data_IF_162775872879
#
_entry.id   IF_162775872879
#
_cell.length_a   1.000
_cell.length_b   1.000
_cell.length_c   1.000
_cell.angle_alpha   90.00
_cell.angle_beta   90.00
_cell.angle_gamma   90.00
#
_symmetry.space_group_name_H-M   'P 1'
#
loop_
_entity.id
_entity.type
_entity.pdbx_description
1 polymer ?
#
# COMPACT_ATOMS: atom_id res chain seq x y z
N UNK A 1 -43.84 19.56 74.47
CA UNK A 1 -44.78 20.38 74.91
C UNK A 1 -44.72 21.62 74.43
N UNK A 2 -45.59 22.47 73.27
CA UNK A 2 -45.22 23.60 72.43
C UNK A 2 -44.06 23.34 71.16
N UNK A 3 -44.96 22.76 69.49
CA UNK A 3 -45.16 23.78 69.08
C UNK A 3 -44.95 24.80 67.77
N UNK A 4 -45.18 24.84 66.80
CA UNK A 4 -44.81 25.90 65.90
C UNK A 4 -43.52 26.79 65.43
N UNK A 5 -43.00 27.15 64.41
CA UNK A 5 -44.38 27.15 62.93
C UNK A 5 -43.20 27.49 61.85
N UNK A 6 -43.36 27.39 60.56
CA UNK A 6 -43.00 27.43 59.47
C UNK A 6 -41.74 28.55 58.83
N UNK A 7 -40.97 28.21 57.95
CA UNK A 7 -41.71 28.53 56.12
C UNK A 7 -40.58 28.51 55.13
N UNK A 8 -41.06 27.70 54.08
CA UNK A 8 -40.22 27.53 53.08
C UNK A 8 -39.46 29.07 52.52
N UNK A 9 -38.23 28.75 51.97
CA UNK A 9 -38.28 29.47 51.21
C UNK A 9 -37.10 28.61 50.21
N UNK A 10 -37.82 28.82 48.65
CA UNK A 10 -36.69 28.10 47.46
C UNK A 10 -35.64 28.84 47.10
N UNK A 11 -34.53 28.36 46.88
CA UNK A 11 -33.10 28.75 46.69
C UNK A 11 -32.87 27.88 45.74
N UNK A 12 -33.37 27.64 44.32
CA UNK A 12 -33.00 26.67 43.17
C UNK A 12 -31.86 27.57 42.61
N UNK A 13 -30.63 27.23 43.12
CA UNK A 13 -29.44 27.56 42.20
C UNK A 13 -29.20 26.31 40.76
N UNK A 14 -30.29 26.72 39.80
CA UNK A 14 -29.66 26.15 38.59
C UNK A 14 -28.67 26.41 38.29
N UNK A 15 -26.91 26.03 38.33
CA UNK A 15 -26.03 26.14 37.53
C UNK A 15 -26.17 25.61 36.50
N UNK A 16 -27.08 25.89 35.44
CA UNK A 16 -26.90 25.64 34.11
C UNK A 16 -25.10 26.09 33.65
N UNK A 17 -24.51 24.94 33.81
CA UNK A 17 -23.31 24.88 33.20
C UNK A 17 -23.82 24.89 31.81
N UNK A 18 -23.25 25.43 31.40
CA UNK A 18 -23.30 25.71 29.08
C UNK A 18 -22.11 24.86 29.10
N UNK A 19 -22.42 23.68 29.17
CA UNK A 19 -22.09 22.42 28.39
C UNK A 19 -21.91 23.33 26.91
N UNK A 20 -21.21 23.75 26.86
CA UNK A 20 -20.69 24.01 24.89
C UNK A 20 -20.48 22.61 25.02
N UNK A 21 -21.53 21.93 23.93
CA UNK A 21 -21.12 21.08 23.19
C UNK A 21 -20.56 21.25 22.16
N UNK A 22 -19.07 21.39 22.45
CA UNK A 22 -18.39 21.33 21.06
C UNK A 22 -19.05 19.92 20.31
N UNK A 23 -19.92 20.35 18.91
CA UNK A 23 -20.05 19.90 18.33
C UNK A 23 -18.94 18.48 17.46
N UNK A 24 -19.44 17.43 17.66
CA UNK A 24 -18.77 16.48 17.41
C UNK A 24 -18.86 16.64 15.29
N UNK A 25 -17.43 17.18 15.14
CA UNK A 25 -16.97 17.65 14.08
C UNK A 25 -15.77 17.36 13.50
N UNK A 26 -14.98 16.56 14.33
CA UNK A 26 -13.70 15.95 14.46
C UNK A 26 -13.67 14.39 14.01
N UNK A 27 -14.30 14.07 13.14
CA UNK A 27 -14.20 12.85 12.18
C UNK A 27 -13.17 12.84 11.45
N UNK A 28 -11.97 12.72 11.70
CA UNK A 28 -10.90 12.64 11.00
C UNK A 28 -11.45 12.35 9.83
N UNK A 29 -11.39 13.16 8.70
CA UNK A 29 -11.88 11.89 7.39
C UNK A 29 -11.06 10.48 6.97
N UNK A 30 -12.35 9.74 6.74
CA UNK A 30 -12.02 8.21 6.53
C UNK A 30 -10.90 8.17 5.78
N UNK A 31 -10.27 7.15 5.92
CA UNK A 31 -9.02 6.86 4.16
C UNK A 31 -9.43 6.61 3.65
N UNK A 32 -9.15 7.20 2.23
CA UNK A 32 -9.35 6.85 0.81
C UNK A 32 -8.13 5.94 0.45
N UNK A 33 -8.74 4.87 -0.06
CA UNK A 33 -8.43 3.31 -0.65
C UNK A 33 -7.98 4.37 -2.16
N UNK A 34 -6.50 4.18 -2.65
CA UNK A 34 -6.00 4.75 -4.17
C UNK A 34 -5.31 3.48 -4.71
N UNK A 35 -5.48 3.47 -6.22
CA UNK A 35 -4.58 2.85 -6.68
C UNK A 35 -3.79 3.63 -7.89
N UNK A 36 -2.38 3.08 -8.71
CA UNK A 36 -2.13 3.79 -9.44
C UNK A 36 -1.55 3.01 -10.87
N UNK A 37 -2.12 3.58 -11.88
CA UNK A 37 -2.21 2.87 -13.12
C UNK A 37 -0.50 3.33 -13.24
N UNK A 38 0.00 2.29 -13.74
CA UNK A 38 1.36 1.72 -13.99
C UNK A 38 1.81 2.59 -15.26
N UNK A 39 1.44 2.38 -16.15
CA UNK A 39 1.73 3.31 -17.87
C UNK A 39 1.90 4.79 -17.58
N UNK A 40 0.78 5.36 -17.44
CA UNK A 40 0.63 6.32 -17.43
C UNK A 40 0.51 7.55 -15.73
N UNK A 41 0.77 7.04 -14.97
CA UNK A 41 1.08 7.44 -13.11
C UNK A 41 -0.44 8.10 -12.86
N UNK A 42 -1.33 7.73 -13.34
CA UNK A 42 -2.88 8.46 -12.83
C UNK A 42 -2.94 8.05 -11.67
N UNK A 43 -3.57 8.63 -10.58
CA UNK A 43 -4.42 7.79 -9.54
C UNK A 43 -5.36 8.02 -9.50
N UNK A 44 -6.19 6.82 -8.48
CA UNK A 44 -7.66 6.79 -8.55
C UNK A 44 -8.11 6.54 -7.13
N UNK A 45 -8.92 7.18 -6.86
CA UNK A 45 -9.77 6.79 -5.64
C UNK A 45 -10.44 4.97 -6.33
N UNK A 46 -10.50 4.23 -5.38
CA UNK A 46 -11.75 2.99 -5.45
C UNK A 46 -12.62 2.99 -4.60
N UNK A 47 -13.76 2.89 -5.33
CA UNK A 47 -14.84 2.71 -4.54
C UNK A 47 -14.75 1.43 -4.05
N UNK A 48 -14.25 0.70 -2.61
CA UNK A 48 -14.43 -0.28 -2.42
C UNK A 48 -14.89 -1.65 -2.53
N UNK A 49 -16.67 -1.12 -3.16
CA UNK A 49 -17.90 -2.30 -3.21
C UNK A 49 -17.86 -2.43 -4.35
N UNK A 50 -17.72 -1.54 -5.45
CA UNK A 50 -18.23 -1.74 -6.72
C UNK A 50 -16.19 -2.09 -7.65
N UNK A 51 -15.67 -1.48 -6.97
CA UNK A 51 -13.98 -1.20 -7.30
C UNK A 51 -13.81 -0.27 -8.69
N UNK A 52 -14.97 0.83 -8.63
CA UNK A 52 -15.03 1.76 -9.28
C UNK A 52 -13.57 3.07 -9.75
N UNK A 53 -13.14 2.95 -10.50
CA UNK A 53 -12.04 4.00 -9.99
C UNK A 53 -12.23 5.45 -10.76
N UNK A 54 -12.23 6.36 -9.68
CA UNK A 54 -12.57 7.99 -10.01
C UNK A 54 -10.84 8.30 -9.53
N UNK A 55 -10.13 9.13 -10.91
CA UNK A 55 -9.04 9.55 -11.45
C UNK A 55 -9.04 10.84 -10.30
N UNK A 56 -8.39 11.30 -9.36
CA UNK A 56 -8.04 11.97 -8.48
C UNK A 56 -6.50 13.05 -8.70
N UNK A 57 -5.81 12.58 -9.02
CA UNK A 57 -4.09 13.47 -9.69
C UNK A 57 -3.52 12.84 -10.20
N UNK A 58 -2.42 13.23 -11.31
CA UNK A 58 -1.32 12.93 -11.52
C UNK A 58 0.13 13.22 -11.65
N UNK A 59 0.83 12.56 -10.72
CA UNK A 59 2.52 13.35 -10.25
C UNK A 59 3.26 13.61 -10.99
N UNK A 60 3.80 14.58 -11.38
CA UNK A 60 4.93 15.31 -11.70
C UNK A 60 5.97 15.38 -11.19
N UNK A 61 7.44 15.23 -12.10
CA UNK A 61 8.45 15.90 -11.67
C UNK A 61 8.81 16.70 -12.58
N UNK A 62 9.23 18.05 -12.41
CA UNK A 62 9.77 19.08 -12.69
C UNK A 62 8.66 18.91 -13.90
N UNK A 63 9.01 19.37 -15.12
CA UNK A 63 7.49 19.24 -16.48
C UNK A 63 7.22 17.98 -16.78
N UNK A 64 7.84 16.94 -15.78
CA UNK A 64 7.34 15.71 -17.02
C UNK A 64 6.16 14.76 -15.94
N UNK A 65 5.04 13.72 -16.45
CA UNK A 65 4.70 13.44 -15.93
C UNK A 65 5.66 11.68 -15.11
N UNK A 66 5.18 11.73 -14.09
CA UNK A 66 5.99 10.44 -13.36
C UNK A 66 4.81 9.27 -13.61
N UNK A 67 5.64 8.30 -14.88
CA UNK A 67 5.38 7.65 -15.18
C UNK A 67 5.55 5.86 -14.80
N UNK A 68 5.07 4.60 -15.15
CA UNK A 68 5.70 3.53 -14.91
C UNK A 68 5.65 3.28 -12.93
N UNK A 69 4.91 3.68 -12.93
CA UNK A 69 4.44 3.24 -11.09
C UNK A 69 4.22 2.36 -10.81
N UNK A 70 5.38 1.52 -10.08
CA UNK A 70 5.31 0.02 -9.66
C UNK A 70 5.14 -0.09 -8.45
N UNK A 71 5.18 1.25 -7.38
CA UNK A 71 5.12 0.68 -5.77
C UNK A 71 4.80 2.37 -5.82
N UNK A 72 3.70 2.29 -4.35
CA UNK A 72 2.95 3.31 -3.83
C UNK A 72 2.97 3.67 -2.79
N UNK A 73 3.45 4.21 -1.30
CA UNK A 73 2.85 4.20 0.13
C UNK A 73 3.07 5.74 0.32
N UNK A 74 1.93 5.79 1.42
CA UNK A 74 1.75 7.03 1.81
C UNK A 74 2.28 6.68 3.53
N UNK A 75 3.04 8.01 3.84
CA UNK A 75 3.62 8.10 4.67
C UNK A 75 3.34 9.47 5.60
N UNK A 76 2.52 8.73 6.74
CA UNK A 76 2.04 9.80 7.71
C UNK A 76 2.82 10.83 8.30
N UNK A 77 4.29 10.26 8.82
CA UNK A 77 5.02 11.09 9.71
C UNK A 77 5.30 12.33 8.95
N UNK A 78 5.65 11.93 7.49
CA UNK A 78 6.13 13.01 6.24
C UNK A 78 4.94 13.87 5.77
N UNK A 79 3.56 13.62 5.75
CA UNK A 79 2.86 13.45 5.24
C UNK A 79 2.86 13.42 3.47
N UNK A 80 3.85 12.55 2.56
CA UNK A 80 3.49 12.50 1.62
C UNK A 80 3.71 10.75 0.87
N UNK A 81 3.38 11.01 -0.06
CA UNK A 81 4.16 9.88 -1.11
C UNK A 81 5.04 9.49 -1.09
N UNK A 82 5.14 8.17 -1.18
CA UNK A 82 7.13 7.46 -2.06
C UNK A 82 6.13 6.58 -3.21
N UNK A 83 7.23 6.68 -4.01
CA UNK A 83 6.61 5.93 -5.45
C UNK A 83 8.12 5.75 -5.99
N UNK A 84 7.66 4.65 -6.62
CA UNK A 84 9.00 3.71 -7.13
C UNK A 84 8.51 3.42 -8.43
N UNK A 85 9.29 4.05 -9.96
CA UNK A 85 8.72 3.98 -11.07
C UNK A 85 10.29 4.27 -12.43
N UNK A 86 10.38 4.02 -13.55
CA UNK A 86 11.11 4.37 -14.19
C UNK A 86 12.44 5.79 -14.08
N UNK A 87 13.10 5.89 -14.44
CA UNK A 87 14.18 6.54 -14.27
C UNK A 87 13.68 7.83 -15.57
N UNK A 88 13.41 9.17 -15.76
CA UNK A 88 13.01 9.66 -16.71
C UNK A 88 14.16 9.98 -17.65
N UNK A 89 15.56 9.77 -17.11
CA UNK A 89 16.57 9.17 -18.61
C UNK A 89 16.55 8.13 -19.59
N UNK A 90 15.67 7.21 -18.86
CA UNK A 90 14.66 5.73 -19.61
C UNK A 90 13.56 5.74 -19.36
N UNK A 91 12.79 6.05 -19.57
CA UNK A 91 11.22 5.92 -19.11
C UNK A 91 10.91 4.63 -19.73
N UNK A 92 11.39 4.26 -20.69
CA UNK A 92 10.80 3.29 -21.82
C UNK A 92 11.67 1.40 -21.09
N UNK A 93 12.96 2.01 -19.92
CA UNK A 93 13.61 0.71 -19.66
C UNK A 93 13.08 0.43 -18.03
N UNK A 94 11.92 -0.56 -18.46
CA UNK A 94 11.53 -1.07 -17.30
C UNK A 94 12.53 -1.37 -15.72
N UNK A 95 13.82 -1.35 -16.11
CA UNK A 95 14.92 -1.45 -15.08
C UNK A 95 16.13 -0.51 -14.90
N UNK A 96 15.20 0.69 -15.04
CA UNK A 96 15.74 2.13 -14.26
C UNK A 96 15.28 2.69 -13.37
N UNK A 97 14.94 1.52 -12.59
CA UNK A 97 13.68 1.92 -11.36
C UNK A 97 14.85 3.18 -10.45
N UNK A 98 13.77 4.35 -10.23
CA UNK A 98 14.03 5.41 -9.36
C UNK A 98 13.36 5.52 -7.64
N UNK A 99 13.47 5.90 -7.09
CA UNK A 99 12.93 6.36 -6.01
C UNK A 99 12.03 7.84 -5.57
N UNK A 100 11.03 8.36 -5.52
CA UNK A 100 10.44 10.12 -5.71
C UNK A 100 9.52 9.69 -4.23
N UNK A 101 10.04 11.01 -3.78
CA UNK A 101 9.19 11.35 -2.72
C UNK A 101 7.97 12.15 -3.41
N UNK A 102 6.78 12.46 -2.95
CA UNK A 102 5.22 13.16 -3.65
C UNK A 102 5.21 13.95 -2.69
N UNK A 103 4.96 15.17 -2.87
CA UNK A 103 3.80 15.85 -2.17
C UNK A 103 2.50 15.68 -2.60
N UNK A 104 1.71 15.87 -1.76
CA UNK A 104 -0.01 15.42 -1.73
C UNK A 104 -0.43 16.38 -1.96
N UNK A 105 -0.09 17.45 -2.13
CA UNK A 105 -1.27 18.77 -1.75
C UNK A 105 -0.95 19.11 -3.17
N UNK A 106 0.66 19.40 -4.09
CA UNK A 106 0.82 20.22 -5.07
C UNK A 106 1.08 19.22 -5.83
N UNK A 107 0.84 17.75 -5.71
CA UNK A 107 1.35 16.57 -6.74
C UNK A 107 2.49 16.36 -7.44
N UNK A 108 3.84 16.92 -6.95
CA UNK A 108 5.41 17.10 -7.42
C UNK A 108 5.84 16.33 -6.64
N UNK A 109 6.59 15.49 -7.69
CA UNK A 109 7.96 14.65 -6.91
C UNK A 109 8.94 15.31 -7.00
N UNK A 110 9.95 14.84 -6.16
CA UNK A 110 10.95 14.96 -5.98
C UNK A 110 12.13 14.14 -5.62
N UNK A 111 13.04 13.25 -6.89
CA UNK A 111 13.58 12.20 -6.71
C UNK A 111 14.58 11.84 -5.53
N UNK A 112 14.59 11.25 -4.62
CA UNK A 112 15.31 10.64 -2.89
C UNK A 112 15.90 9.83 -3.57
N UNK A 113 16.04 8.77 -4.85
CA UNK A 113 17.12 7.93 -5.04
C UNK A 113 16.93 7.54 -6.27
N UNK A 114 18.61 7.96 -7.25
CA UNK A 114 18.55 8.00 -8.14
C UNK A 114 19.05 6.72 -8.57
N UNK A 115 19.18 5.67 -7.70
CA UNK A 115 19.77 4.55 -8.21
C UNK A 115 20.78 3.96 -9.38
N UNK A 116 21.44 5.44 -8.97
CA UNK A 116 22.67 5.17 -10.13
C UNK A 116 24.28 4.47 -9.53
N UNK A 117 23.55 3.48 -8.63
CA UNK A 117 24.59 2.26 -7.96
C UNK A 117 26.09 2.61 -7.36
N UNK A 118 25.90 3.37 -7.11
CA UNK A 118 27.70 4.38 -6.72
C UNK A 118 28.25 3.63 -5.65
N UNK A 119 28.36 2.11 -5.18
CA UNK A 119 29.04 1.02 -5.14
C UNK A 119 29.40 -0.13 -6.31
N UNK A 120 29.16 -0.12 -7.32
CA UNK A 120 29.09 -1.21 -8.17
C UNK A 120 27.92 -1.65 -9.34
N UNK A 121 28.26 -2.61 -9.98
CA UNK A 121 26.98 -2.61 -11.47
C UNK A 121 26.50 -3.52 -10.60
N UNK A 122 26.05 -4.49 -9.23
CA UNK A 122 25.21 -4.98 -8.69
C UNK A 122 24.34 -3.93 -7.28
N UNK A 123 24.60 -2.81 -7.55
CA UNK A 123 23.97 -1.84 -6.41
C UNK A 123 22.75 -1.12 -6.87
N UNK A 124 22.60 -1.72 -8.70
CA UNK A 124 21.43 -1.47 -9.09
C UNK A 124 20.42 -2.52 -9.14
N UNK A 125 18.90 -1.67 -9.08
CA UNK A 125 18.14 -2.48 -9.21
C UNK A 125 16.85 -2.58 -10.18
N UNK A 126 15.84 -3.22 -10.72
CA UNK A 126 15.24 -2.88 -11.30
C UNK A 126 14.05 -2.18 -11.29
N UNK A 127 13.54 -2.35 -10.25
CA UNK A 127 12.56 -2.10 -9.48
C UNK A 127 12.05 -2.37 -8.10
N UNK A 128 11.61 -1.59 -7.42
CA UNK A 128 10.67 -1.54 -6.02
C UNK A 128 9.44 -2.00 -6.22
N UNK A 129 8.78 -3.34 -6.02
CA UNK A 129 7.92 -4.01 -6.59
C UNK A 129 6.31 -3.28 -5.76
N UNK A 130 7.02 -3.39 -3.98
CA UNK A 130 6.01 -2.93 -3.21
C UNK A 130 6.71 -2.41 -2.04
N UNK A 131 6.00 -1.72 -1.01
CA UNK A 131 6.79 -1.34 0.26
C UNK A 131 5.58 -0.40 1.59
N UNK A 132 6.11 -1.09 2.30
CA UNK A 132 5.64 -0.50 3.40
C UNK A 132 5.88 0.70 4.38
N UNK A 133 5.29 1.15 5.26
CA UNK A 133 5.93 2.27 6.45
C UNK A 133 6.30 1.58 7.47
N UNK A 134 7.58 1.52 7.89
CA UNK A 134 7.88 0.71 9.37
C UNK A 134 7.70 1.45 10.41
N UNK A 135 7.98 0.86 11.71
CA UNK A 135 7.61 1.34 13.31
C UNK A 135 8.43 2.04 13.06
N UNK A 136 9.74 2.05 12.54
CA UNK A 136 10.68 3.09 12.64
C UNK A 136 10.40 4.51 11.38
N UNK A 137 9.63 4.88 10.62
CA UNK A 137 9.26 5.39 9.97
C UNK A 137 10.17 5.39 8.69
N UNK A 138 11.00 4.06 8.29
CA UNK A 138 11.82 3.50 7.00
C UNK A 138 10.48 3.41 6.52
N UNK A 139 10.89 3.18 4.79
CA UNK A 139 10.31 2.68 3.75
C UNK A 139 10.73 1.05 3.32
N UNK A 140 9.90 0.11 4.34
CA UNK A 140 10.83 -1.20 3.77
C UNK A 140 10.30 -2.21 2.42
N UNK A 141 11.12 -2.85 2.25
CA UNK A 141 10.81 -3.49 0.83
C UNK A 141 11.48 -5.07 0.94
N UNK A 142 11.09 -5.86 0.11
CA UNK A 142 11.77 -7.13 -0.12
C UNK A 142 11.79 -7.31 -1.88
N UNK A 143 13.07 -7.84 -2.04
CA UNK A 143 13.21 -7.85 -3.71
C UNK A 143 14.74 -7.99 -3.72
N UNK A 144 15.07 -8.19 -5.12
CA UNK A 144 16.81 -8.46 -5.26
C UNK A 144 17.62 -7.40 -5.17
N UNK A 145 18.18 -7.11 -3.88
CA UNK A 145 19.34 -6.05 -3.50
C UNK A 145 19.85 -6.66 -3.77
N UNK A 146 21.40 -6.23 -4.56
CA UNK A 146 22.67 -6.78 -5.04
C UNK A 146 22.52 -8.24 -5.57
N UNK A 147 23.43 -8.37 -5.61
CA UNK A 147 24.31 -10.02 -5.53
C UNK A 147 23.96 -10.45 -4.57
N UNK A 148 23.65 -11.90 -4.60
CA UNK A 148 23.05 -12.77 -3.76
C UNK A 148 21.33 -12.93 -3.47
N UNK A 149 20.56 -12.83 -4.57
CA UNK A 149 19.10 -12.87 -4.35
C UNK A 149 18.26 -12.03 -3.29
N UNK A 150 17.15 -12.42 -3.41
CA UNK A 150 15.78 -11.41 -2.60
C UNK A 150 15.71 -11.28 -1.30
N UNK A 151 16.02 -9.92 -0.86
CA UNK A 151 16.27 -9.93 0.82
C UNK A 151 15.46 -8.33 1.63
N UNK A 152 15.85 -8.37 2.20
CA UNK A 152 14.65 -6.66 3.14
C UNK A 152 15.36 -6.26 3.41
N UNK A 153 15.07 -4.85 2.28
CA UNK A 153 15.72 -3.58 2.59
C UNK A 153 14.94 -2.57 3.09
N UNK A 154 15.86 -1.10 4.14
CA UNK A 154 14.94 -0.11 4.46
C UNK A 154 15.71 0.93 3.54
N UNK A 155 14.39 1.94 3.16
CA UNK A 155 14.99 3.14 2.46
C UNK A 155 14.81 3.87 3.59
N UNK A 156 15.56 5.17 3.93
CA UNK A 156 14.66 6.07 4.84
C UNK A 156 14.15 7.29 3.80
N UNK A 157 13.56 8.05 4.34
CA UNK A 157 12.59 8.93 3.49
C UNK A 157 13.57 10.40 2.70
N UNK A 158 14.53 10.37 3.30
CA UNK A 158 15.95 10.59 1.97
C UNK A 158 16.63 10.11 1.20
N UNK A 159 16.17 8.55 0.96
CA UNK A 159 16.51 7.85 -0.07
C UNK A 159 17.56 6.68 0.42
N UNK A 160 18.25 7.38 1.74
CA UNK A 160 19.01 6.34 2.08
C UNK A 160 18.98 5.28 2.11
N UNK A 161 19.52 3.79 1.47
CA UNK A 161 19.52 3.03 1.66
C UNK A 161 20.16 2.06 2.81
N UNK A 162 19.55 0.69 3.45
CA UNK A 162 20.56 -0.09 4.17
C UNK A 162 20.74 -1.29 3.31
N UNK A 163 22.02 -1.81 4.25
CA UNK A 163 22.25 -3.00 3.60
C UNK A 163 21.31 -4.08 3.78
N UNK A 164 21.20 -4.57 2.92
CA UNK A 164 19.97 -5.96 2.55
C UNK A 164 20.47 -7.02 3.73
N UNK A 165 19.17 -7.43 4.71
CA UNK A 165 19.10 -8.77 4.81
C UNK A 165 19.61 -10.07 4.73
N UNK A 166 20.06 -11.44 4.83
CA UNK A 166 20.59 -12.16 4.56
C UNK A 166 19.30 -12.57 3.19
N UNK A 167 19.83 -13.78 2.24
CA UNK A 167 19.09 -14.09 1.20
C UNK A 167 18.09 -14.76 1.47
N UNK A 168 16.80 -14.57 0.92
CA UNK A 168 15.64 -14.88 1.23
C UNK A 168 15.11 -15.76 0.20
N UNK A 169 14.43 -17.05 0.17
CA UNK A 169 13.72 -17.85 -0.66
C UNK A 169 12.47 -17.57 -0.79
N UNK A 170 12.66 -16.33 -1.20
CA UNK A 170 11.03 -15.55 -2.07
C UNK A 170 11.12 -14.67 -2.79
N UNK A 171 10.59 -14.39 -3.42
CA UNK A 171 10.68 -13.66 -4.46
C UNK A 171 9.28 -12.82 -4.70
N UNK A 172 8.85 -11.10 -4.99
CA UNK A 172 9.76 -10.34 -4.93
C UNK A 172 9.56 -9.32 -4.05
N UNK A 173 8.64 -9.95 -3.01
CA UNK A 173 8.01 -8.61 -1.71
C UNK A 173 6.88 -8.11 -2.52
N UNK A 174 6.13 -8.98 -3.78
CA UNK A 174 4.97 -8.10 -4.04
C UNK A 174 3.91 -8.50 -2.86
N UNK A 175 2.83 -7.96 -2.91
CA UNK A 175 1.87 -7.62 -2.10
C UNK A 175 1.86 -7.20 -0.31
N UNK A 176 3.00 -6.36 0.08
CA UNK A 176 3.46 -6.30 1.22
C UNK A 176 2.37 -5.51 2.16
N UNK A 177 2.38 -6.70 3.34
CA UNK A 177 1.90 -5.80 4.47
C UNK A 177 2.88 -5.97 5.84
N UNK A 178 2.94 -4.75 6.35
CA UNK A 178 3.83 -4.75 7.80
C UNK A 178 3.31 -4.38 8.94
N UNK A 179 3.62 -5.45 9.98
CA UNK A 179 2.65 -5.98 11.27
C UNK A 179 3.57 -4.82 12.24
N UNK A 180 3.34 -3.36 12.64
CA UNK A 180 3.99 -2.90 13.23
C UNK A 180 4.31 -3.04 14.84
N UNK A 181 3.11 -3.94 15.50
CA UNK A 181 3.55 -4.63 16.53
C UNK A 181 4.51 -5.44 17.15
N UNK A 182 4.38 -6.55 15.53
CA UNK A 182 5.21 -7.77 15.81
C UNK A 182 6.65 -7.80 15.07
N UNK A 183 6.93 -6.49 13.86
CA UNK A 183 7.51 -5.84 13.25
C UNK A 183 7.67 -6.83 11.71
N UNK A 184 6.90 -7.84 11.88
CA UNK A 184 6.51 -8.45 10.53
C UNK A 184 6.59 -8.52 9.66
N UNK A 185 7.22 -8.93 8.47
CA UNK A 185 6.02 -8.18 6.96
C UNK A 185 5.59 -10.00 6.62
N UNK A 186 4.33 -9.85 5.74
CA UNK A 186 3.44 -10.74 5.01
C UNK A 186 3.82 -10.34 3.91
N UNK A 187 4.31 -10.96 2.73
CA UNK A 187 4.33 -10.52 1.36
C UNK A 187 4.04 -12.07 0.72
N UNK A 188 3.47 -11.72 -0.85
CA UNK A 188 2.99 -12.93 -1.29
C UNK A 188 3.87 -12.89 -2.39
N UNK A 189 4.14 -14.31 -2.79
CA UNK A 189 5.47 -14.76 -3.81
C UNK A 189 5.09 -14.14 -5.02
N UNK A 190 6.06 -13.90 -5.76
CA UNK A 190 5.45 -13.64 -7.06
C UNK A 190 6.42 -14.94 -8.61
N UNK A 191 7.49 -15.72 -7.68
CA UNK A 191 7.40 -16.48 -8.67
C UNK A 191 6.28 -17.42 -8.76
N UNK A 192 6.37 -18.38 -10.40
CA UNK A 192 5.61 -18.82 -10.94
C UNK A 192 5.40 -20.08 -10.10
N UNK A 193 3.62 -19.83 -9.70
CA UNK A 193 2.62 -21.03 -9.54
C UNK A 193 1.58 -21.35 -10.77
N UNK A 194 2.07 -22.29 -11.26
CA UNK A 194 1.25 -22.53 -12.27
C UNK A 194 -0.12 -23.52 -11.63
N UNK A 195 -0.11 -23.73 -10.50
CA UNK A 195 -0.92 -24.04 -9.85
C UNK A 195 -2.05 -23.60 -8.68
N UNK A 196 -2.78 -22.61 -9.66
CA UNK A 196 -3.61 -21.45 -9.23
C UNK A 196 -3.96 -21.35 -8.01
N UNK A 197 -2.72 -20.63 -7.43
CA UNK A 197 -2.51 -20.50 -6.09
C UNK A 197 -1.38 -18.60 -5.53
N UNK A 198 -1.79 -18.53 -4.00
CA UNK A 198 -0.46 -17.18 -3.90
C UNK A 198 -0.32 -17.70 -2.78
N UNK A 199 1.22 -17.93 -2.97
CA UNK A 199 1.71 -18.22 -1.17
C UNK A 199 2.07 -16.91 -1.16
N UNK A 200 1.98 -17.25 0.57
CA UNK A 200 2.44 -16.05 1.21
C UNK A 200 3.14 -16.44 2.12
N UNK A 201 4.78 -16.08 2.63
CA UNK A 201 5.72 -15.77 3.37
C UNK A 201 5.23 -14.72 4.52
N UNK A 202 5.61 -15.09 6.00
CA UNK A 202 5.98 -14.34 6.64
C UNK A 202 7.32 -14.10 6.92
N UNK A 203 7.87 -12.71 7.62
CA UNK A 203 9.12 -13.16 7.34
C UNK A 203 9.35 -12.01 8.65
N UNK A 204 10.40 -12.23 9.63
CA UNK A 204 10.64 -11.29 10.61
C UNK A 204 11.65 -10.48 9.98
N UNK A 205 12.48 -9.32 10.81
CA UNK A 205 12.99 -8.36 10.59
C UNK A 205 14.58 -8.79 10.00
N UNK A 206 14.84 -9.84 10.38
CA UNK A 206 16.23 -10.60 10.42
C UNK A 206 16.09 -10.93 8.99
N UNK A 207 15.09 -11.19 8.20
CA UNK A 207 14.78 -12.13 6.10
C UNK A 207 14.43 -13.35 7.00
N UNK A 208 14.53 -14.09 8.33
CA UNK A 208 13.42 -15.11 8.10
C UNK A 208 12.41 -15.59 8.02
N UNK A 209 11.70 -16.52 7.09
CA UNK A 209 10.12 -17.30 7.03
C UNK A 209 10.09 -17.86 7.79
N UNK A 210 9.20 -17.07 8.43
CA UNK A 210 8.68 -17.55 9.93
C UNK A 210 7.61 -18.99 10.07
N UNK A 211 6.52 -18.60 9.15
CA UNK A 211 5.72 -18.85 8.60
C UNK A 211 5.36 -19.02 7.02
N UNK A 212 4.77 -20.03 6.02
CA UNK A 212 4.03 -19.84 4.69
C UNK A 212 2.58 -20.68 4.78
N UNK A 213 1.84 -19.79 4.03
CA UNK A 213 0.25 -20.30 3.97
C UNK A 213 0.05 -19.95 2.18
N UNK A 214 -1.10 -20.53 1.87
CA UNK A 214 -1.27 -20.39 0.49
C UNK A 214 -2.37 -20.35 0.33
N UNK A 215 -3.19 -19.56 -0.31
CA UNK A 215 -4.91 -19.35 -1.37
C UNK A 215 -4.87 -20.09 -2.36
N UNK A 216 -5.74 -21.03 -2.40
CA UNK A 216 -5.93 -21.65 -3.52
C UNK A 216 -7.35 -21.21 -3.82
N UNK A 217 -8.18 -20.93 -3.00
CA UNK A 217 -10.02 -20.49 -3.37
C UNK A 217 -10.16 -19.35 -3.55
N UNK A 218 -10.32 -19.07 -4.87
CA UNK A 218 -10.86 -18.04 -6.01
C UNK A 218 -12.39 -17.62 -5.63
N UNK A 219 -13.03 -16.77 -5.40
CA UNK A 219 -14.38 -17.25 -5.06
C UNK A 219 -14.97 -15.72 -6.37
N UNK A 220 -16.35 -15.90 -6.81
CA UNK A 220 -17.09 -15.06 -7.69
C UNK A 220 -16.03 -14.15 -9.12
N UNK A 221 -14.96 -15.20 -9.18
CA UNK A 221 -14.46 -14.42 -10.79
C UNK A 221 -15.13 -14.68 -11.86
N UNK A 222 -15.55 -14.16 -13.19
CA UNK A 222 -16.30 -13.66 -14.01
C UNK A 222 -16.35 -15.39 -14.81
N UNK A 223 -14.59 -15.44 -14.74
CA UNK A 223 -13.99 -16.85 -15.74
C UNK A 223 -13.37 -17.53 -14.74
N UNK A 224 -13.24 -18.55 -15.47
CA UNK A 224 -12.06 -19.90 -14.72
C UNK A 224 -10.87 -19.20 -14.56
N UNK A 225 -10.15 -19.31 -13.23
CA UNK A 225 -8.48 -18.64 -13.09
C UNK A 225 -7.77 -19.86 -13.29
N UNK A 226 -8.64 -21.57 -13.61
CA UNK A 226 -7.61 -22.66 -13.59
C UNK A 226 -6.23 -22.84 -14.65
N UNK A 227 -5.16 -23.27 -13.91
CA UNK A 227 -4.03 -23.51 -14.82
C UNK A 227 -3.28 -21.61 -14.90
N UNK A 228 -3.96 -20.44 -14.63
CA UNK A 228 -3.63 -19.40 -14.84
C UNK A 228 -2.43 -18.84 -14.01
N UNK A 229 -1.40 -17.98 -14.25
CA UNK A 229 -0.34 -17.74 -13.98
C UNK A 229 -0.60 -15.98 -13.08
N UNK A 230 -1.24 -16.16 -11.58
CA UNK A 230 -1.58 -15.68 -11.15
C UNK A 230 -0.61 -14.81 -10.44
N UNK A 231 -0.62 -13.18 -9.84
CA UNK A 231 0.52 -12.67 -9.25
C UNK A 231 -0.69 -11.36 -8.48
N UNK A 232 -0.59 -11.66 -7.02
CA UNK A 232 -1.03 -10.41 -6.45
C UNK A 232 -0.23 -9.52 -6.11
N UNK A 233 -0.35 -8.11 -6.62
CA UNK A 233 0.57 -7.04 -6.77
C UNK A 233 0.68 -6.50 -5.53
N UNK A 234 -0.46 -5.93 -4.96
CA UNK A 234 -0.50 -4.88 -3.82
C UNK A 234 -1.60 -5.38 -3.40
N UNK A 235 -1.03 -5.02 -1.71
CA UNK A 235 -2.18 -5.21 -0.84
C UNK A 235 -2.31 -3.84 0.31
N UNK A 236 -3.55 -3.54 0.64
CA UNK A 236 -3.79 -2.55 1.64
C UNK A 236 -4.71 -3.33 2.97
N UNK A 237 -4.80 -2.61 4.05
CA UNK A 237 -5.44 -3.42 5.37
C UNK A 237 -6.55 -2.14 5.71
N UNK A 238 -7.15 -2.40 6.07
CA UNK A 238 -8.25 -0.99 6.58
C UNK A 238 -8.21 -0.98 8.26
N UNK A 239 -8.60 -0.24 8.67
CA UNK A 239 -8.64 0.07 10.52
C UNK A 239 -9.38 -1.41 10.90
N UNK A 240 -10.60 -1.85 10.03
CA UNK A 240 -11.07 -2.96 10.47
C UNK A 240 -10.63 -3.86 10.36
N UNK A 241 -9.53 -3.76 9.85
CA UNK A 241 -8.37 -5.36 9.30
C UNK A 241 -8.88 -6.18 8.20
N UNK A 242 -10.08 -5.25 7.21
CA UNK A 242 -10.06 -6.02 5.87
C UNK A 242 -9.23 -5.07 5.23
N UNK A 243 -8.92 -6.21 4.25
CA UNK A 243 -7.94 -6.78 3.00
C UNK A 243 -8.85 -6.59 1.82
N UNK A 244 -7.90 -5.28 1.24
CA UNK A 244 -7.97 -5.62 -0.38
C UNK A 244 -6.79 -5.30 -1.34
N UNK A 245 -6.71 -5.98 -2.40
CA UNK A 245 -5.52 -6.42 -3.81
C UNK A 245 -5.82 -5.90 -4.31
N UNK A 246 -4.51 -6.12 -5.37
CA UNK A 246 -4.37 -6.34 -6.58
C UNK A 246 -4.12 -7.14 -7.37
N UNK A 247 -5.03 -7.74 -7.85
CA UNK A 247 -4.84 -9.36 -8.52
C UNK A 247 -4.37 -9.05 -9.88
N UNK A 248 -3.45 -9.58 -10.41
CA UNK A 248 -2.85 -9.62 -11.84
C UNK A 248 -2.94 -11.03 -12.23
N UNK A 249 -3.63 -10.82 -13.36
CA UNK A 249 -3.21 -12.62 -14.40
C UNK A 249 -2.67 -12.16 -15.25
N UNK A 250 -2.08 -13.07 -15.06
CA UNK A 250 -0.21 -12.55 -16.42
C UNK A 250 -0.36 -13.27 -17.74
N UNK A 251 -1.18 -14.46 -17.89
CA UNK A 251 -1.40 -15.12 -18.65
C UNK A 251 -3.04 -13.90 -20.21
N UNK A 252 -3.49 -13.74 -19.51
CA UNK A 252 -4.22 -12.21 -20.17
C UNK A 252 -4.53 -11.09 -19.94
N UNK A 253 -3.42 -11.05 -19.13
CA UNK A 253 -2.76 -9.76 -18.66
C UNK A 253 -4.20 -8.95 -18.34
N UNK A 254 -4.61 -9.17 -17.19
CA UNK A 254 -6.31 -8.65 -17.02
C UNK A 254 -5.33 -8.48 -15.34
N UNK A 255 -6.15 -7.00 -14.69
CA UNK A 255 -5.83 -6.13 -13.50
C UNK A 255 -6.98 -6.44 -12.73
N UNK A 256 -7.48 -7.42 -11.71
CA UNK A 256 -8.67 -7.56 -10.70
C UNK A 256 -8.12 -6.90 -9.42
N UNK A 257 -9.03 -5.73 -9.04
CA UNK A 257 -9.88 -5.38 -7.64
C UNK A 257 -10.35 -6.44 -6.99
N UNK A 258 -9.71 -6.78 -5.71
CA UNK A 258 -10.07 -8.16 -4.81
C UNK A 258 -10.34 -7.74 -4.02
N UNK A 259 -11.03 -8.40 -2.72
CA UNK A 259 -11.41 -8.45 -1.39
C UNK A 259 -10.35 -9.97 -1.00
N UNK A 260 -8.96 -9.64 0.09
CA UNK A 260 -7.92 -10.77 0.73
C UNK A 260 -8.74 -11.34 1.98
N UNK A 261 -8.92 -12.64 2.34
CA UNK A 261 -9.03 -13.21 3.28
C UNK A 261 -7.73 -13.86 3.75
N UNK A 262 -6.63 -13.58 4.64
CA UNK A 262 -5.70 -14.57 5.12
C UNK A 262 -6.27 -15.07 6.05
N UNK A 263 -7.26 -15.38 6.84
CA UNK A 263 -7.72 -16.02 7.79
C UNK A 263 -8.53 -17.68 7.33
N UNK A 264 -9.68 -17.13 6.06
CA UNK A 264 -10.54 -18.45 5.59
C UNK A 264 -9.56 -18.43 3.94
N UNK A 265 -8.54 -17.74 4.16
CA UNK A 265 -7.76 -18.39 2.66
C UNK A 265 -8.06 -18.20 1.85
N UNK A 266 -8.95 -17.01 1.11
CA UNK A 266 -9.80 -16.97 0.10
C UNK A 266 -9.84 -15.65 -0.42
N UNK A 267 -9.35 -14.99 -1.92
CA UNK A 267 -9.33 -13.86 -2.29
C UNK A 267 -10.70 -14.03 -3.44
N UNK A 268 -11.65 -13.10 -3.03
CA UNK A 268 -13.10 -12.99 -4.04
C UNK A 268 -12.73 -11.46 -5.51
N UNK A 269 -13.31 -11.87 -6.23
CA UNK A 269 -13.28 -10.75 -7.12
C UNK A 269 -14.76 -9.63 -6.79
N UNK A 270 -14.13 -8.61 -7.06
CA UNK A 270 -14.88 -7.33 -6.91
C UNK A 270 -15.11 -6.60 -8.34
N UNK A 271 -14.28 -6.39 -9.04
CA UNK A 271 -13.79 -5.90 -10.25
C UNK A 271 -13.03 -6.24 -11.27
N UNK A 272 -12.99 -6.13 -12.04
CA UNK A 272 -12.24 -5.89 -13.56
C UNK A 272 -11.81 -4.19 -13.12
N UNK A 273 -9.94 -4.33 -13.12
CA UNK A 273 -9.82 -2.48 -13.60
C UNK A 273 -8.94 -2.47 -14.28
N UNK A 274 -8.34 -3.76 -14.81
CA UNK A 274 -7.43 -3.34 -16.20
C UNK A 274 -7.69 -4.70 -17.20
N UNK A 275 -7.84 -4.17 -18.43
CA UNK A 275 -7.94 -4.88 -19.39
C UNK A 275 -6.61 -5.64 -20.10
N UNK A 276 -5.28 -4.76 -20.35
CA UNK A 276 -4.15 -5.74 -20.62
C UNK A 276 -3.36 -4.76 -20.01
N UNK A 277 -1.87 -5.45 -20.62
CA UNK A 277 -0.71 -4.90 -20.23
C UNK A 277 -0.34 -3.19 -20.31
N UNK A 278 -1.03 -2.51 -20.95
CA UNK A 278 -1.16 -0.92 -20.98
C UNK A 278 -1.64 -0.35 -20.02
N UNK A 279 -2.98 -1.36 -19.18
CA UNK A 279 -3.87 -1.08 -18.61
C UNK A 279 -3.44 -1.88 -16.82
N UNK A 280 -2.78 -1.75 -16.96
CA UNK A 280 -2.08 -2.79 -15.42
C UNK A 280 -2.09 -1.15 -14.40
N UNK A 281 -2.51 -1.92 -12.71
CA UNK A 281 -2.38 -0.91 -11.75
C UNK A 281 -1.73 -2.06 -10.56
N UNK A 282 -0.08 -1.50 -10.33
CA UNK A 282 0.29 -2.49 -9.26
C UNK A 282 0.67 -1.88 -7.92
N UNK A 283 -0.33 -0.84 -7.67
CA UNK A 283 -0.41 -0.34 -5.90
C UNK A 283 -1.50 -0.20 -5.72
N UNK A 284 -1.65 -0.21 -4.00
CA UNK A 284 -2.85 -0.42 -3.19
C UNK A 284 -2.31 0.84 -2.25
N UNK A 285 -3.21 1.79 -1.44
CA UNK A 285 -2.48 2.65 -0.36
C UNK A 285 -3.86 3.75 0.19
N UNK A 286 -4.19 3.01 1.44
CA UNK A 286 -4.99 4.18 1.90
C UNK A 286 -4.27 5.79 2.33
N UNK A 287 -5.01 6.77 2.20
CA UNK A 287 -4.18 8.38 2.24
C UNK A 287 -5.60 8.79 2.68
N UNK A 288 -5.30 10.16 3.52
CA UNK A 288 -6.29 11.25 4.14
C UNK A 288 -7.06 11.85 2.73
N UNK A 289 -8.70 11.50 3.01
CA UNK A 289 -9.58 12.00 2.23
C UNK A 289 -9.39 13.52 1.68
N UNK A 290 -8.08 14.29 2.67
CA UNK A 290 -7.96 15.44 1.86
C UNK A 290 -7.24 15.68 1.39
N UNK A 291 -6.58 14.60 0.21
CA UNK A 291 -5.87 14.30 -0.55
C UNK A 291 -6.22 13.71 -1.62
N UNK A 292 -7.52 13.34 -1.89
CA UNK A 292 -8.52 12.35 -2.49
C UNK A 292 -9.44 13.12 -3.17
N UNK A 293 -9.70 14.52 -3.64
CA UNK A 293 -10.15 15.47 -3.67
C UNK A 293 -9.99 16.52 -4.98
#
# INVERSE_FOLDING_TARGET
MKILKYTLLLATLLSIGLFNSCKDDDATPADVLITSHRKNGKVFKVDVTSGVLTEIFTPTVGANTLKEIRAFVYHRGEDKFFASATSFVDQDNPRSGVLYSIDPTTKVGTIINDNTGGGGSYAVWDAVVNWAVASDESLISVGDFNANGNGIVKFGVNGGRSTKTKQLNACCGFALLYDRSTGELQISNGEESDDKEIIFNTINTSGTITNTTSITTFADFPASLDNHWLTLKAMAKDRAGKIYGILFDTDVSVTYFVEVNLTTLTIRYISTIGADNNNQYNSLAYIPARYAN
#
